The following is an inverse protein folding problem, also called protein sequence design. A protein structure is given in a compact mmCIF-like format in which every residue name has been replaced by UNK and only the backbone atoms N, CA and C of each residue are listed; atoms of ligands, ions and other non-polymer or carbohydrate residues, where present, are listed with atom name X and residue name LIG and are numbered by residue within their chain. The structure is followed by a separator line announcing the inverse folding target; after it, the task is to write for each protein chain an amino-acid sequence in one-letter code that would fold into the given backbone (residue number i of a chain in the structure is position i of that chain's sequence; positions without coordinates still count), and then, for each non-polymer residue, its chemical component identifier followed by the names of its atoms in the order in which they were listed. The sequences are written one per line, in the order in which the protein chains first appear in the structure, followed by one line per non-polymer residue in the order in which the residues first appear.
data_IF_880293927976
#
_entry.id   IF_880293927976
#
_cell.length_a   1.000
_cell.length_b   1.000
_cell.length_c   1.000
_cell.angle_alpha   90.00
_cell.angle_beta   90.00
_cell.angle_gamma   90.00
#
_symmetry.space_group_name_H-M   'P 1'
#
loop_
_entity.id
_entity.type
_entity.pdbx_description
1 polymer ?
#
# COMPACT_ATOMS: atom_id res chain seq x y z
N UNK A 1 -8.69 -15.94 -7.75
CA UNK A 1 -7.95 -14.31 -8.56
C UNK A 1 -6.32 -14.40 -8.98
N UNK A 2 -5.81 -14.26 -9.44
CA UNK A 2 -4.31 -14.09 -9.96
C UNK A 2 -3.77 -12.78 -8.46
N UNK A 3 -3.58 -13.25 -7.47
CA UNK A 3 -2.73 -12.36 -6.75
C UNK A 3 -1.27 -11.69 -6.81
N UNK A 4 -0.98 -10.73 -7.58
CA UNK A 4 0.89 -10.38 -7.70
C UNK A 4 0.88 -10.10 -6.43
N UNK A 5 2.06 -10.69 -5.98
CA UNK A 5 2.70 -9.94 -4.46
C UNK A 5 3.47 -8.94 -4.57
N UNK A 6 3.17 -7.66 -4.02
CA UNK A 6 3.73 -6.41 -4.39
C UNK A 6 4.95 -6.63 -4.14
N UNK A 7 5.68 -7.36 -3.36
CA UNK A 7 7.32 -7.63 -3.40
C UNK A 7 7.56 -7.95 -4.28
N UNK A 8 7.29 -9.04 -5.28
CA UNK A 8 7.43 -9.62 -6.63
C UNK A 8 8.04 -8.68 -7.43
N UNK A 9 9.18 -8.99 -8.25
CA UNK A 9 9.16 -9.01 -9.42
C UNK A 9 8.44 -8.32 -10.95
N UNK A 10 7.30 -9.41 -10.42
CA UNK A 10 6.42 -10.13 -11.18
C UNK A 10 5.44 -8.67 -11.79
N UNK A 11 5.47 -7.51 -11.14
CA UNK A 11 4.52 -6.27 -10.98
C UNK A 11 4.97 -5.72 -12.47
N UNK A 12 6.41 -5.96 -13.29
CA UNK A 12 7.01 -5.06 -14.44
C UNK A 12 6.62 -6.66 -15.58
N UNK A 13 5.88 -7.66 -15.61
CA UNK A 13 5.58 -8.19 -16.38
C UNK A 13 4.60 -8.35 -17.51
N UNK A 14 3.55 -8.07 -16.69
CA UNK A 14 2.28 -7.53 -17.23
C UNK A 14 1.73 -6.42 -17.57
N UNK A 15 2.02 -6.33 -18.74
CA UNK A 15 1.83 -4.85 -19.75
C UNK A 15 1.82 -4.48 -20.94
N UNK A 16 0.70 -4.82 -21.51
CA UNK A 16 0.23 -4.80 -22.72
C UNK A 16 -0.07 -2.99 -23.13
N UNK A 17 -0.01 -2.28 -22.43
CA UNK A 17 -0.21 -0.77 -22.86
C UNK A 17 0.47 0.30 -21.55
N UNK A 18 1.00 0.00 -20.89
CA UNK A 18 1.51 1.05 -19.68
C UNK A 18 3.31 0.89 -20.38
N UNK A 19 3.88 1.97 -19.95
CA UNK A 19 5.57 1.78 -20.16
C UNK A 19 6.18 1.24 -18.98
N UNK A 20 7.15 0.78 -18.98
CA UNK A 20 7.63 -0.63 -17.41
C UNK A 20 7.90 0.06 -16.43
N UNK A 21 7.34 -0.68 -15.51
CA UNK A 21 7.69 0.10 -13.68
C UNK A 21 9.15 -0.08 -13.43
N UNK A 22 9.69 0.69 -13.15
CA UNK A 22 10.57 0.66 -12.34
C UNK A 22 10.93 -0.73 -11.73
N UNK A 23 11.84 -1.46 -11.48
CA UNK A 23 12.34 -2.60 -10.43
C UNK A 23 12.60 -2.22 -9.45
N UNK A 24 12.24 -2.18 -7.87
CA UNK A 24 12.33 -1.46 -6.68
C UNK A 24 13.33 -2.47 -5.87
N UNK A 25 14.88 -1.84 -5.77
CA UNK A 25 15.57 -2.45 -4.50
C UNK A 25 15.08 -3.48 -3.55
N UNK A 26 15.44 -4.18 -2.94
CA UNK A 26 15.21 -4.67 -1.80
C UNK A 26 14.94 -3.88 -0.69
N UNK A 27 15.37 -2.99 -0.26
CA UNK A 27 15.20 -2.11 0.67
C UNK A 27 14.01 -1.04 0.24
N UNK A 28 13.53 -0.56 -1.19
CA UNK A 28 12.53 0.05 -1.50
C UNK A 28 11.01 -1.05 -1.39
N UNK A 29 11.12 -2.54 -1.49
CA UNK A 29 10.28 -3.61 -1.49
C UNK A 29 9.83 -3.49 0.44
N UNK A 30 10.95 -3.47 0.78
CA UNK A 30 10.89 -3.69 2.71
C UNK A 30 10.46 -2.58 3.11
N UNK A 31 10.51 -1.04 2.59
CA UNK A 31 10.12 -0.04 3.10
C UNK A 31 8.53 0.12 2.87
N UNK A 32 8.41 -0.42 1.31
CA UNK A 32 6.82 -0.18 1.07
C UNK A 32 6.13 -1.37 1.49
N UNK A 33 6.50 -2.58 2.07
CA UNK A 33 5.73 -3.41 2.87
C UNK A 33 5.21 -3.16 4.17
N UNK A 34 6.55 -2.42 5.16
CA UNK A 34 5.98 -1.59 6.29
C UNK A 34 5.32 -0.50 6.84
N UNK A 35 5.13 0.15 5.51
CA UNK A 35 4.55 1.00 5.46
C UNK A 35 2.76 0.82 5.22
N UNK A 36 2.67 -0.66 4.81
CA UNK A 36 1.49 -1.09 4.23
C UNK A 36 0.93 -1.52 5.59
N UNK A 37 2.18 -2.48 6.32
CA UNK A 37 1.73 -3.40 7.43
C UNK A 37 1.58 -2.36 8.87
N UNK A 38 2.13 -0.85 8.51
CA UNK A 38 1.84 -0.04 10.02
C UNK A 38 0.23 0.91 9.34
N UNK A 39 -0.36 0.78 8.34
CA UNK A 39 -1.27 1.59 7.55
C UNK A 39 -2.38 0.43 7.88
N UNK A 40 -2.17 -0.69 7.88
CA UNK A 40 -3.07 -1.84 7.73
C UNK A 40 -3.57 -1.84 9.46
N UNK A 41 -2.54 -2.09 10.59
CA UNK A 41 -2.44 -2.26 11.67
C UNK A 41 -2.96 -0.91 12.64
N UNK A 42 -2.64 0.16 12.15
CA UNK A 42 -3.56 1.29 12.65
C UNK A 42 -5.15 1.39 11.82
N UNK A 43 -5.02 1.01 10.75
CA UNK A 43 -6.46 0.92 10.24
C UNK A 43 -7.68 -0.33 11.08
N UNK A 44 -6.91 -1.43 11.39
CA UNK A 44 -7.54 -2.25 12.13
C UNK A 44 -7.93 -2.05 13.76
N UNK A 45 -6.80 -1.06 13.77
CA UNK A 45 -7.01 -0.25 15.63
C UNK A 45 -8.04 0.49 15.55
N UNK A 46 -8.05 1.35 15.06
CA UNK A 46 -9.25 2.25 14.58
C UNK A 46 -10.61 1.79 14.29
N UNK A 47 -10.59 0.49 13.36
CA UNK A 47 -12.35 -0.52 13.19
C UNK A 47 -12.77 -0.75 14.70
N UNK A 48 -11.54 -1.07 15.54
CA UNK A 48 -12.13 -1.61 17.03
C UNK A 48 -12.59 -0.96 17.84
N UNK A 49 -12.38 0.31 17.67
CA UNK A 49 -13.02 1.58 18.38
C UNK A 49 -15.04 2.02 17.93
N UNK A 50 -14.78 0.95 16.86
CA UNK A 50 -16.82 1.13 16.48
C UNK A 50 -16.73 1.88 15.36
N UNK A 51 -18.18 2.00 15.03
CA UNK A 51 -18.62 3.31 13.47
C UNK A 51 -18.92 4.26 14.64
N UNK A 52 -18.38 5.70 13.95
CA UNK A 52 -18.96 6.43 14.35
C UNK A 52 -18.45 7.03 12.86
N UNK A 53 -18.68 8.51 12.76
CA UNK A 53 -18.31 9.78 11.72
C UNK A 53 -16.86 9.96 11.75
N UNK A 54 -16.32 9.61 12.75
CA UNK A 54 -14.94 10.03 13.35
C UNK A 54 -13.95 8.71 12.71
N UNK A 55 -14.42 7.59 13.16
CA UNK A 55 -14.01 6.33 12.55
C UNK A 55 -13.11 6.27 11.51
N UNK A 56 -14.42 6.80 10.55
CA UNK A 56 -14.87 6.53 9.35
C UNK A 56 -13.66 7.24 8.18
N UNK A 57 -13.98 8.85 8.90
CA UNK A 57 -12.84 9.64 8.52
C UNK A 57 -11.36 9.33 8.79
N UNK A 58 -10.98 8.33 9.44
CA UNK A 58 -9.34 8.56 10.51
C UNK A 58 -9.12 7.25 9.24
N UNK A 59 -9.79 6.35 8.95
CA UNK A 59 -9.99 5.13 8.38
C UNK A 59 -9.07 5.56 6.76
N UNK A 60 -10.37 6.50 6.17
CA UNK A 60 -10.05 7.08 4.69
C UNK A 60 -8.46 8.20 4.88
N UNK A 61 -8.63 8.80 5.64
CA UNK A 61 -6.99 9.47 6.00
C UNK A 61 -5.69 8.40 5.99
N UNK A 62 -5.77 7.17 6.70
CA UNK A 62 -5.09 6.47 6.83
C UNK A 62 -4.41 5.69 5.27
N UNK A 63 -5.78 5.22 4.46
CA UNK A 63 -5.43 4.92 3.55
C UNK A 63 -5.02 5.61 2.73
N UNK A 64 -5.05 7.00 2.79
CA UNK A 64 -5.37 7.95 1.66
C UNK A 64 -3.36 8.50 2.07
N UNK A 65 -3.16 8.51 2.94
CA UNK A 65 -1.84 8.48 3.73
C UNK A 65 -0.66 7.54 3.48
N UNK A 66 -1.29 5.83 3.28
CA UNK A 66 -0.65 5.14 2.63
C UNK A 66 -0.41 5.06 1.07
N UNK A 67 -1.42 5.31 0.87
CA UNK A 67 -1.25 5.52 -0.67
C UNK A 67 -0.06 6.37 -1.02
N UNK A 68 -0.23 7.55 -0.44
CA UNK A 68 1.03 8.66 -0.86
C UNK A 68 2.28 8.36 -0.65
N UNK A 69 2.36 7.83 0.42
CA UNK A 69 3.75 7.16 0.99
C UNK A 69 4.47 5.99 -0.07
N UNK A 70 3.33 5.26 -0.24
CA UNK A 70 3.50 3.67 -0.70
C UNK A 70 3.98 4.86 -2.49
N UNK A 71 3.35 5.75 -3.03
CA UNK A 71 4.10 6.35 -4.45
C UNK A 71 5.08 6.88 -4.35
N UNK A 72 5.11 7.44 -3.01
CA UNK A 72 7.04 8.30 -3.14
C UNK A 72 8.09 7.07 -3.26
N UNK A 73 7.48 5.86 -2.75
CA UNK A 73 8.69 4.82 -2.59
C UNK A 73 8.74 4.14 -4.17
N UNK A 74 7.44 4.16 -5.00
CA UNK A 74 7.25 3.23 -6.29
C UNK A 74 7.45 3.98 -7.23
N UNK A 75 7.74 5.57 -7.04
CA UNK A 75 7.50 6.44 -8.30
C UNK A 75 9.43 6.28 -9.11
#
# INVERSE_FOLDING_TARGET
MPSVDSTSDDRTANNTMRHAYRVLSDEEKAVMQEVKDMGLAFHDRVSALGNSRETSIAKTKIEEAVMWAVKHVTA
#
